data_IF_963382001276
#
_entry.id   IF_963382001276
#
_cell.length_a   1.000
_cell.length_b   1.000
_cell.length_c   1.000
_cell.angle_alpha   90.00
_cell.angle_beta   90.00
_cell.angle_gamma   90.00
#
_symmetry.space_group_name_H-M   'P 1'
#
loop_
_entity.id
_entity.type
_entity.pdbx_description
1 polymer ?
#
# COMPACT_ATOMS: atom_id res chain seq x y z
N UNK A 1 -6.26 -1.42 5.06
CA UNK A 1 -5.23 -0.23 5.33
C UNK A 1 -5.72 0.76 6.22
N UNK A 2 -4.78 1.62 6.64
CA UNK A 2 -5.40 2.97 7.68
C UNK A 2 -4.63 3.68 6.72
N UNK A 3 -5.33 4.73 7.15
CA UNK A 3 -4.35 6.45 7.38
C UNK A 3 -4.52 7.32 8.69
N UNK A 4 -4.06 8.28 8.55
CA UNK A 4 -3.60 9.32 9.39
C UNK A 4 -3.44 10.09 8.74
N UNK A 5 -3.80 11.68 9.25
CA UNK A 5 -2.52 12.44 8.84
C UNK A 5 -1.57 12.99 9.40
N UNK A 6 -0.87 13.55 9.26
CA UNK A 6 1.06 13.92 9.58
C UNK A 6 0.94 15.38 9.34
N UNK A 7 1.67 15.75 10.16
CA UNK A 7 2.04 17.32 10.06
C UNK A 7 3.47 17.99 8.92
N UNK A 8 3.23 16.86 8.35
CA UNK A 8 4.46 16.69 7.16
C UNK A 8 4.25 17.39 5.78
N UNK A 9 5.24 17.71 4.81
CA UNK A 9 4.88 17.81 3.44
C UNK A 9 4.82 16.79 2.80
N UNK A 10 5.10 15.34 3.46
CA UNK A 10 5.92 14.13 2.34
C UNK A 10 4.51 12.73 3.49
N UNK A 11 4.06 12.07 2.49
CA UNK A 11 3.50 11.22 2.33
C UNK A 11 4.24 9.70 2.79
N UNK A 12 4.17 9.30 4.19
CA UNK A 12 4.62 8.12 4.71
C UNK A 12 4.03 6.24 4.00
N UNK A 13 4.10 5.33 3.88
CA UNK A 13 4.17 4.44 3.89
C UNK A 13 4.93 3.39 4.55
N UNK A 14 4.31 2.83 5.19
CA UNK A 14 4.22 1.46 6.10
C UNK A 14 3.62 0.36 5.50
N UNK A 15 4.43 -0.38 5.32
CA UNK A 15 3.90 -2.11 5.42
C UNK A 15 4.15 -3.16 6.10
N UNK A 16 3.25 -3.64 6.70
CA UNK A 16 2.55 -4.64 7.87
C UNK A 16 2.48 -6.02 7.07
N UNK A 17 3.23 -6.79 7.31
CA UNK A 17 3.51 -8.19 6.32
C UNK A 17 3.73 -9.67 7.77
N UNK A 18 2.16 -9.96 7.57
CA UNK A 18 2.04 -10.86 9.33
C UNK A 18 3.20 -12.31 8.39
N UNK A 19 3.36 -12.71 9.80
CA UNK A 19 3.83 -14.57 9.92
C UNK A 19 2.91 -15.72 9.13
N UNK A 20 1.81 -14.99 9.04
CA UNK A 20 0.48 -15.59 8.66
C UNK A 20 0.91 -15.96 7.09
N UNK A 21 1.31 -14.83 6.46
CA UNK A 21 1.51 -14.53 4.78
C UNK A 21 2.59 -15.63 4.65
N UNK A 22 3.04 -16.41 5.78
CA UNK A 22 4.48 -17.26 4.43
C UNK A 22 6.25 -16.74 5.44
N UNK A 23 6.79 -17.17 4.60
CA UNK A 23 8.36 -17.27 5.39
C UNK A 23 9.14 -15.99 4.43
N UNK A 24 9.73 -15.95 5.13
CA UNK A 24 11.20 -14.26 4.90
C UNK A 24 10.92 -13.75 3.67
N UNK A 25 11.40 -14.69 2.90
CA UNK A 25 10.86 -14.80 0.96
C UNK A 25 10.13 -14.30 0.52
N UNK A 26 8.71 -15.21 0.66
CA UNK A 26 7.63 -15.03 0.88
C UNK A 26 6.92 -13.34 1.23
N UNK A 27 7.35 -12.99 2.23
CA UNK A 27 6.98 -11.72 2.76
C UNK A 27 8.11 -10.55 1.96
N UNK A 28 9.00 -10.76 2.21
CA UNK A 28 9.98 -10.16 1.27
C UNK A 28 9.23 -9.91 -0.55
N UNK A 29 9.01 -10.92 -1.22
CA UNK A 29 8.20 -10.94 -2.26
C UNK A 29 7.55 -9.85 -2.36
N UNK A 30 6.35 -10.01 -1.46
CA UNK A 30 4.67 -9.69 -1.03
C UNK A 30 5.30 -8.05 -0.69
N UNK A 31 5.93 -7.81 0.05
CA UNK A 31 6.36 -6.16 0.43
C UNK A 31 7.36 -5.75 -1.11
N UNK A 32 8.17 -6.27 -2.03
CA UNK A 32 9.05 -5.41 -2.83
C UNK A 32 7.71 -5.26 -3.51
N UNK A 33 6.73 -6.13 -4.07
CA UNK A 33 5.55 -5.72 -4.68
C UNK A 33 4.89 -4.79 -4.53
N UNK A 34 3.98 -4.82 -2.84
CA UNK A 34 3.44 -3.82 -2.77
C UNK A 34 4.14 -2.28 -2.41
N UNK A 35 5.52 -1.92 -2.33
CA UNK A 35 6.54 -0.87 -2.79
C UNK A 35 6.05 -0.48 -3.65
N UNK A 36 6.57 -1.36 -4.84
CA UNK A 36 6.63 -1.43 -6.07
C UNK A 36 5.18 -0.42 -6.60
N UNK A 37 4.31 -0.80 -6.58
CA UNK A 37 3.11 -0.25 -6.85
C UNK A 37 2.76 1.35 -6.28
N UNK A 38 3.22 1.16 -4.96
CA UNK A 38 3.12 2.40 -4.19
C UNK A 38 4.54 3.33 -4.51
N UNK A 39 5.40 3.09 -5.15
CA UNK A 39 6.22 4.21 -5.58
C UNK A 39 5.89 4.46 -7.24
N UNK A 40 4.98 3.47 -8.13
CA UNK A 40 4.34 3.84 -9.06
C UNK A 40 3.38 5.00 -8.99
N UNK A 41 2.63 5.27 -7.81
CA UNK A 41 1.58 6.06 -7.95
C UNK A 41 2.01 7.05 -6.61
N UNK A 42 3.28 7.28 -6.55
CA UNK A 42 3.33 8.28 -5.30
C UNK A 42 2.84 9.38 -5.79
N UNK A 43 2.82 10.20 -6.64
CA UNK A 43 2.43 10.88 -7.30
C UNK A 43 0.92 11.69 -7.13
N UNK A 44 0.11 10.50 -7.00
CA UNK A 44 -1.47 10.28 -7.09
C UNK A 44 -1.86 10.39 -5.57
N UNK A 45 -1.05 10.70 -4.50
CA UNK A 45 -1.21 10.52 -3.39
C UNK A 45 -1.67 11.85 -2.37
N UNK A 46 -2.26 11.78 -2.00
CA UNK A 46 -2.38 13.32 -0.93
C UNK A 46 -1.16 13.19 -0.32
N UNK A 47 -0.52 14.59 -0.17
CA UNK A 47 0.42 14.61 0.84
C UNK A 47 0.01 14.72 2.13
N UNK A 48 1.25 14.59 3.08
CA UNK A 48 1.10 14.66 4.73
C UNK A 48 -0.16 13.57 5.38
N UNK A 49 0.34 12.37 4.62
CA UNK A 49 -0.34 11.07 5.17
C UNK A 49 0.15 9.94 5.29
N UNK A 50 0.58 9.49 6.77
CA UNK A 50 0.70 8.24 7.35
C UNK A 50 -0.23 7.09 6.46
N UNK A 51 0.41 6.29 5.45
CA UNK A 51 -0.21 4.89 5.15
C UNK A 51 -0.02 3.76 5.68
N UNK A 52 -0.83 2.74 6.23
CA UNK A 52 -0.42 1.60 6.55
C UNK A 52 -1.07 0.79 5.41
N UNK A 53 0.04 -0.37 5.06
CA UNK A 53 -0.30 -0.89 4.01
C UNK A 53 -0.60 -2.44 5.19
N UNK A 54 -1.57 -3.34 5.19
CA UNK A 54 -1.59 -4.51 5.89
C UNK A 54 -1.47 -5.74 5.01
N UNK A 55 -0.81 -6.44 4.27
CA UNK A 55 -0.86 -7.76 3.83
C UNK A 55 -1.67 -8.97 4.57
N UNK A 56 -2.54 -9.50 3.51
CA UNK A 56 -3.75 -10.47 3.84
C UNK A 56 -2.90 -11.92 3.57
N UNK A 57 -3.12 -13.32 3.57
CA UNK A 57 -2.64 -14.18 3.20
C UNK A 57 -2.82 -14.50 2.23
N UNK A 58 -3.71 -13.87 1.63
CA UNK A 58 -4.31 -13.86 0.12
C UNK A 58 -2.85 -13.32 -0.72
N UNK A 59 -1.91 -12.19 -0.13
CA UNK A 59 -1.39 -11.29 -1.25
C UNK A 59 0.16 -12.09 -1.64
N UNK A 60 0.01 -13.24 -0.95
CA UNK A 60 1.16 -14.01 -1.26
C UNK A 60 1.10 -15.17 -2.80
N UNK A 61 0.31 -15.18 -3.05
CA UNK A 61 -0.33 -15.53 -4.53
C UNK A 61 -0.74 -14.24 -5.29
N UNK A 62 -0.50 -12.85 -5.00
CA UNK A 62 -0.92 -12.32 -5.98
C UNK A 62 0.05 -11.66 -6.92
N UNK A 63 0.01 -11.27 -7.97
CA UNK A 63 0.90 -10.32 -8.90
C UNK A 63 1.32 -8.69 -8.69
N UNK A 64 1.86 -7.90 -9.60
CA UNK A 64 1.53 -5.99 -9.55
C UNK A 64 -0.02 -5.90 -9.79
N UNK A 65 -0.35 -6.29 -10.76
CA UNK A 65 -1.27 -6.20 -11.30
C UNK A 65 -2.47 -6.41 -9.93
N UNK A 66 -2.80 -7.54 -8.92
CA UNK A 66 -3.84 -7.29 -8.79
C UNK A 66 -3.69 -6.74 -7.20
N UNK A 67 -2.26 -6.72 -6.55
CA UNK A 67 -1.80 -5.45 -5.41
C UNK A 67 -2.40 -4.13 -5.96
N UNK A 68 -2.05 -3.41 -7.32
CA UNK A 68 -2.50 -2.43 -7.80
C UNK A 68 -3.71 -2.12 -7.70
N UNK A 69 -5.14 -3.43 -7.91
CA UNK A 69 -6.55 -3.14 -8.34
C UNK A 69 -6.90 -3.09 -6.95
N UNK A 70 -6.03 -3.96 -5.94
CA UNK A 70 -6.52 -3.69 -4.52
C UNK A 70 -6.18 -2.59 -4.03
N UNK A 71 -4.99 -2.18 -4.04
CA UNK A 71 -4.43 -0.65 -3.64
C UNK A 71 -5.28 0.83 -3.31
N UNK A 72 -5.66 0.41 -5.22
CA UNK A 72 -6.98 1.60 -5.56
C UNK A 72 -8.24 1.05 -4.81
N UNK A 73 -8.68 0.02 -5.57
CA UNK A 73 -10.09 -0.28 -4.58
C UNK A 73 -10.32 -0.01 -2.72
N UNK A 74 -8.77 -0.03 -2.06
CA UNK A 74 -9.47 0.54 -0.68
C UNK A 74 -8.46 1.92 -0.51
N UNK A 75 -7.80 2.54 -1.45
CA UNK A 75 -7.08 3.24 -1.30
C UNK A 75 -8.64 4.59 -1.64
N UNK A 76 -9.45 4.63 -2.71
CA UNK A 76 -10.73 5.12 -2.84
C UNK A 76 -11.41 5.37 -1.92
N UNK A 77 -11.73 4.08 -1.92
CA UNK A 77 -12.40 4.28 -0.19
C UNK A 77 -11.95 4.87 0.89
N UNK A 78 -10.86 5.22 1.07
CA UNK A 78 -10.25 6.14 2.04
C UNK A 78 -9.73 7.46 1.75
N UNK A 79 -10.14 7.60 0.81
CA UNK A 79 -9.76 8.92 0.21
C UNK A 79 -8.43 9.60 0.64
N UNK A 80 -7.49 8.44 -0.04
CA UNK A 80 -6.26 9.18 -0.23
C UNK A 80 -5.34 9.63 -1.67
N UNK A 81 -6.07 9.37 -2.44
CA UNK A 81 -5.50 10.13 -3.75
C UNK A 81 -6.30 11.12 -4.19
N UNK A 82 -5.31 12.28 -4.84
CA UNK A 82 -6.01 13.20 -5.67
C UNK A 82 -6.70 13.05 -6.59
N UNK A 83 -8.06 13.16 -6.12
CA UNK A 83 -8.92 12.85 -7.30
C UNK A 83 -8.22 14.01 -8.31
N UNK A 84 -8.47 13.36 -9.72
CA UNK A 84 -8.31 14.12 -10.93
C UNK A 84 -10.10 14.04 -11.51
N UNK A 85 -10.20 15.16 -11.18
CA UNK A 85 -11.68 15.87 -12.27
C UNK A 85 -11.82 15.13 -13.50
#
# INVERSE_FOLDING_TARGET
>A
MYKMSNDRADTRIGISVSKKVGNSVVRHRVTRVIRECCRLHEKELIQGLDIVIVARPLAKEQGLMEIEEAFFHVGRKLNIFLESK
#
